data_IF_472203383591
#
_entry.id   IF_472203383591
#
_cell.length_a   1.000
_cell.length_b   1.000
_cell.length_c   1.000
_cell.angle_alpha   90.00
_cell.angle_beta   90.00
_cell.angle_gamma   90.00
#
_symmetry.space_group_name_H-M   'P 1'
#
loop_
_entity.id
_entity.type
_entity.pdbx_description
1 polymer ?
#
# COMPACT_ATOMS: atom_id res chain seq x y z
N UNK A 1 28.67 0.33 1.33
CA UNK A 1 27.68 -0.25 2.26
C UNK A 1 28.07 -0.70 3.56
N UNK A 2 27.63 0.04 4.82
CA UNK A 2 28.77 -0.77 5.94
C UNK A 2 27.78 -2.04 6.80
N UNK A 3 27.65 -2.56 6.62
CA UNK A 3 27.26 -4.00 7.17
C UNK A 3 27.38 -3.66 8.73
N UNK A 4 25.87 -3.28 9.29
CA UNK A 4 25.80 -3.10 10.18
C UNK A 4 25.13 -4.60 11.22
N UNK A 5 25.86 -5.20 11.75
CA UNK A 5 25.77 -6.79 12.15
C UNK A 5 24.75 -6.14 13.71
N UNK A 6 23.69 -7.14 13.51
CA UNK A 6 22.21 -6.74 14.82
C UNK A 6 22.30 -8.06 15.14
N UNK A 7 22.27 -8.50 16.57
CA UNK A 7 22.65 -9.88 17.41
C UNK A 7 21.35 -9.66 18.51
N UNK A 8 20.52 -10.20 19.29
CA UNK A 8 19.74 -10.47 20.40
C UNK A 8 21.22 -10.22 21.12
N UNK A 9 20.18 -8.41 21.93
CA UNK A 9 20.79 -7.95 23.20
C UNK A 9 21.46 -8.89 24.41
N UNK A 10 20.45 -10.11 24.20
CA UNK A 10 20.89 -11.34 25.60
C UNK A 10 21.42 -12.10 25.11
N UNK A 11 21.71 -12.32 23.75
CA UNK A 11 22.76 -13.58 23.26
C UNK A 11 23.88 -12.79 23.42
N UNK A 12 24.58 -11.61 22.76
CA UNK A 12 25.58 -10.27 22.74
C UNK A 12 26.17 -10.67 24.36
N UNK A 13 24.88 -10.38 25.52
CA UNK A 13 25.51 -9.90 26.83
C UNK A 13 26.12 -11.51 26.94
N UNK A 14 25.69 -12.80 26.82
CA UNK A 14 26.10 -13.78 27.28
C UNK A 14 27.32 -14.01 26.62
N UNK A 15 28.00 -13.99 25.18
CA UNK A 15 28.72 -14.18 24.65
C UNK A 15 29.82 -13.41 25.25
N UNK A 16 29.69 -12.71 25.22
CA UNK A 16 30.19 -11.45 26.02
C UNK A 16 31.17 -11.88 27.46
N UNK A 17 30.16 -12.15 28.09
CA UNK A 17 30.37 -12.99 29.36
C UNK A 17 31.06 -13.97 29.74
N UNK A 18 30.91 -14.73 28.87
CA UNK A 18 31.77 -15.88 28.57
C UNK A 18 32.95 -15.99 27.28
N UNK A 19 33.19 -14.16 27.08
CA UNK A 19 34.68 -14.13 26.54
C UNK A 19 34.81 -14.92 25.12
N UNK A 20 33.21 -15.40 24.63
CA UNK A 20 33.16 -15.80 22.93
C UNK A 20 32.81 -14.90 22.33
N UNK A 21 32.62 -13.98 22.42
CA UNK A 21 31.84 -12.35 21.59
C UNK A 21 33.15 -12.18 20.68
N UNK A 22 32.81 -12.09 19.37
CA UNK A 22 34.08 -11.66 18.20
C UNK A 22 32.88 -10.88 17.62
N UNK A 23 33.59 -9.71 16.38
CA UNK A 23 32.77 -9.34 15.44
C UNK A 23 32.43 -10.31 14.54
N UNK A 24 33.66 -11.23 14.28
CA UNK A 24 33.44 -12.10 12.84
C UNK A 24 32.93 -13.00 13.31
N UNK A 25 33.15 -13.09 14.49
CA UNK A 25 31.55 -14.68 14.84
C UNK A 25 30.47 -13.96 14.67
N UNK A 26 30.10 -12.72 15.38
CA UNK A 26 28.47 -12.60 15.32
C UNK A 26 27.99 -12.29 13.86
N UNK A 27 29.08 -11.82 12.97
CA UNK A 27 29.31 -11.84 11.62
C UNK A 27 28.82 -13.50 10.81
N UNK A 28 28.99 -14.31 11.44
CA UNK A 28 29.18 -15.40 11.01
C UNK A 28 27.64 -16.01 11.74
N UNK A 29 27.38 -15.80 12.86
CA UNK A 29 25.56 -16.25 13.31
C UNK A 29 24.90 -15.43 12.53
N UNK A 30 24.66 -14.08 12.08
CA UNK A 30 24.06 -13.46 11.38
C UNK A 30 23.56 -14.50 10.26
N UNK A 31 24.79 -14.41 9.34
CA UNK A 31 24.83 -15.10 8.03
C UNK A 31 23.65 -16.72 7.85
N UNK A 32 24.59 -17.56 9.01
CA UNK A 32 24.01 -18.74 9.50
C UNK A 32 22.32 -18.83 9.72
N UNK A 33 22.26 -17.63 10.80
CA UNK A 33 20.79 -18.05 11.08
C UNK A 33 19.90 -19.00 12.18
N UNK A 34 21.03 -19.61 12.40
CA UNK A 34 21.11 -20.52 13.61
C UNK A 34 22.35 -21.19 13.83
N UNK A 35 22.23 -21.38 15.51
CA UNK A 35 23.66 -21.69 16.52
C UNK A 35 23.65 -23.41 16.77
N UNK A 36 22.61 -24.24 16.12
CA UNK A 36 23.02 -25.63 16.24
C UNK A 36 24.10 -26.41 15.79
N UNK A 37 24.74 -25.55 14.10
CA UNK A 37 25.79 -25.99 12.90
C UNK A 37 26.78 -25.55 13.53
N UNK A 38 26.69 -24.45 14.70
CA UNK A 38 28.03 -23.44 14.71
C UNK A 38 29.02 -23.91 15.64
N UNK A 39 30.59 -24.34 15.12
CA UNK A 39 31.60 -24.88 15.49
C UNK A 39 32.05 -23.50 16.97
N UNK A 40 32.62 -24.31 18.18
CA UNK A 40 33.00 -23.58 19.29
C UNK A 40 31.53 -22.31 19.94
N UNK A 41 30.50 -22.84 19.86
CA UNK A 41 29.25 -22.38 20.60
C UNK A 41 28.94 -23.64 21.45
N UNK A 42 29.14 -23.34 22.65
CA UNK A 42 28.32 -24.05 24.12
C UNK A 42 27.02 -24.58 23.53
N UNK A 43 26.76 -25.75 23.89
CA UNK A 43 25.39 -26.51 23.85
C UNK A 43 24.77 -25.58 24.54
N UNK A 44 24.74 -25.38 26.15
CA UNK A 44 23.76 -24.71 26.86
C UNK A 44 23.65 -23.61 26.30
N UNK A 45 24.10 -22.51 25.22
CA UNK A 45 23.96 -21.62 24.79
C UNK A 45 23.05 -22.08 23.53
N UNK A 46 23.71 -22.59 22.81
CA UNK A 46 22.73 -23.02 21.09
C UNK A 46 21.60 -23.50 21.82
N UNK A 47 21.04 -24.41 22.92
CA UNK A 47 19.94 -24.94 23.56
C UNK A 47 18.74 -23.73 23.60
N UNK A 48 19.48 -22.62 24.73
CA UNK A 48 18.54 -21.15 24.82
C UNK A 48 18.03 -20.56 23.75
N UNK A 49 18.81 -20.32 22.81
CA UNK A 49 18.67 -19.36 21.45
C UNK A 49 18.77 -20.39 20.37
N UNK A 50 17.54 -20.92 20.51
CA UNK A 50 17.20 -21.58 19.15
C UNK A 50 16.10 -20.56 18.37
N UNK A 51 16.32 -20.02 16.75
CA UNK A 51 15.44 -19.41 16.51
C UNK A 51 13.85 -20.34 15.45
N UNK A 52 13.03 -19.39 15.19
CA UNK A 52 11.87 -20.14 14.86
C UNK A 52 12.15 -21.01 13.60
N UNK A 53 13.25 -21.10 12.96
CA UNK A 53 13.38 -22.70 11.66
C UNK A 53 13.76 -23.54 12.39
N UNK A 54 14.28 -23.19 13.42
CA UNK A 54 15.17 -24.58 14.42
C UNK A 54 13.51 -25.05 15.02
N UNK A 55 12.37 -24.70 14.98
CA UNK A 55 11.38 -25.73 16.18
C UNK A 55 10.28 -26.11 14.68
N UNK A 56 10.16 -27.20 14.51
CA UNK A 56 9.30 -28.02 13.82
C UNK A 56 7.85 -27.02 14.43
N UNK A 57 7.66 -27.45 12.81
CA UNK A 57 6.08 -26.92 12.29
C UNK A 57 5.28 -27.57 13.66
N UNK A 58 5.16 -28.87 13.98
CA UNK A 58 4.45 -29.81 15.05
C UNK A 58 4.47 -28.68 16.54
N UNK A 59 5.89 -28.87 16.93
CA UNK A 59 6.28 -27.89 18.29
C UNK A 59 5.61 -26.93 18.04
N UNK A 60 5.94 -25.47 17.20
CA UNK A 60 5.27 -24.18 16.98
C UNK A 60 4.03 -24.03 17.20
N UNK A 61 2.91 -25.44 16.30
CA UNK A 61 1.34 -25.59 16.44
C UNK A 61 0.93 -26.14 18.40
N UNK A 62 1.86 -26.82 18.74
CA UNK A 62 1.38 -27.24 19.88
C UNK A 62 1.85 -26.33 20.95
N UNK A 63 2.63 -25.40 20.57
CA UNK A 63 2.76 -24.45 21.43
C UNK A 63 1.97 -23.16 21.14
N UNK A 64 1.18 -23.09 20.03
CA UNK A 64 -0.42 -21.81 19.90
C UNK A 64 -1.54 -22.69 20.86
N UNK A 65 -1.73 -24.01 20.60
CA UNK A 65 -2.74 -24.92 21.55
C UNK A 65 -2.71 -25.10 22.63
N UNK A 66 -1.43 -24.51 23.51
CA UNK A 66 -1.54 -24.41 24.99
C UNK A 66 -1.94 -23.46 25.63
N UNK A 67 -1.45 -21.68 24.74
CA UNK A 67 -2.30 -20.84 24.83
C UNK A 67 -3.99 -21.16 24.80
N UNK A 68 -3.83 -21.39 23.14
CA UNK A 68 -5.37 -21.58 23.25
C UNK A 68 -6.66 -22.20 24.07
N UNK A 69 -6.32 -23.42 25.01
CA UNK A 69 -7.26 -23.68 26.11
C UNK A 69 -7.56 -22.51 27.01
N UNK A 70 -6.92 -21.40 26.74
CA UNK A 70 -6.88 -20.32 27.85
C UNK A 70 -7.55 -18.80 27.19
N UNK A 71 -7.74 -19.28 25.68
CA UNK A 71 -7.61 -17.85 25.30
C UNK A 71 -9.51 -18.20 24.58
N UNK A 72 -10.36 -17.50 24.69
CA UNK A 72 -11.61 -17.32 23.96
C UNK A 72 -11.64 -16.78 22.50
N UNK A 73 -10.30 -15.99 22.34
CA UNK A 73 -10.63 -15.49 20.40
C UNK A 73 -9.30 -16.55 19.81
N UNK A 74 -9.10 -16.36 18.53
CA UNK A 74 -8.03 -17.07 18.09
C UNK A 74 -6.68 -16.63 18.19
N UNK A 75 -5.87 -17.51 18.41
CA UNK A 75 -4.05 -17.19 19.12
C UNK A 75 -3.32 -17.02 17.41
N UNK A 76 -3.06 -15.33 17.25
CA UNK A 76 -2.21 -15.34 16.12
C UNK A 76 -0.43 -15.59 16.26
N UNK A 77 -0.31 -16.84 15.89
CA UNK A 77 0.81 -17.64 16.32
C UNK A 77 1.39 -18.27 14.46
N UNK A 78 2.08 -17.63 14.13
CA UNK A 78 2.80 -18.23 12.94
C UNK A 78 3.43 -19.18 13.05
N UNK A 79 3.14 -20.44 12.41
CA UNK A 79 3.98 -21.96 12.17
C UNK A 79 4.71 -21.51 11.07
N UNK A 80 6.40 -21.59 11.33
CA UNK A 80 7.29 -21.65 10.05
C UNK A 80 7.12 -23.22 9.65
N UNK A 81 7.43 -23.41 8.25
CA UNK A 81 7.79 -24.11 7.60
C UNK A 81 9.30 -24.35 6.53
N UNK A 82 10.54 -24.66 7.03
CA UNK A 82 11.07 -25.28 5.54
C UNK A 82 10.36 -25.00 4.16
N UNK A 83 11.43 -24.33 3.14
CA UNK A 83 11.52 -24.33 2.14
C UNK A 83 11.20 -25.35 1.15
N UNK A 84 11.60 -26.77 1.70
CA UNK A 84 11.44 -28.10 0.83
C UNK A 84 9.82 -28.41 1.38
N UNK A 85 9.35 -27.76 2.47
CA UNK A 85 8.17 -28.63 3.04
C UNK A 85 7.22 -28.62 1.68
N UNK A 86 6.67 -29.79 1.73
CA UNK A 86 5.59 -30.29 0.87
C UNK A 86 4.33 -29.63 1.33
N UNK A 87 2.98 -29.86 0.07
CA UNK A 87 1.65 -29.35 0.72
C UNK A 87 1.31 -30.60 1.72
N UNK A 88 1.37 -31.58 1.56
CA UNK A 88 1.56 -32.89 2.73
C UNK A 88 1.62 -32.68 4.09
N UNK A 89 2.77 -32.09 4.11
CA UNK A 89 3.27 -31.49 5.30
C UNK A 89 2.32 -29.81 5.79
N UNK A 90 1.77 -29.09 5.50
CA UNK A 90 1.36 -28.35 5.56
C UNK A 90 -0.01 -28.77 5.95
N UNK A 91 -0.96 -29.76 5.07
CA UNK A 91 -1.92 -30.53 5.50
C UNK A 91 -2.40 -30.82 6.66
N UNK A 92 -0.88 -31.77 7.14
CA UNK A 92 -0.84 -32.31 8.11
C UNK A 92 -0.99 -31.57 9.29
N UNK A 93 -0.40 -29.90 9.56
CA UNK A 93 -0.31 -29.11 10.50
C UNK A 93 -1.95 -28.41 10.74
N UNK A 94 -2.76 -28.25 9.44
CA UNK A 94 -4.23 -27.90 9.03
C UNK A 94 -4.77 -28.61 10.42
N UNK A 95 -4.79 -30.65 9.97
CA UNK A 95 -5.34 -31.23 10.42
C UNK A 95 -5.09 -31.61 12.40
N UNK A 96 -4.06 -31.05 12.37
CA UNK A 96 -3.47 -31.41 13.94
C UNK A 96 -3.57 -29.97 14.65
N UNK A 97 -4.12 -28.90 13.95
CA UNK A 97 -4.75 -27.72 14.63
C UNK A 97 -6.37 -27.68 14.90
N UNK A 98 -6.87 -28.58 13.80
CA UNK A 98 -8.06 -28.66 14.20
C UNK A 98 -8.56 -29.47 15.45
N UNK A 99 -7.15 -31.08 15.05
CA UNK A 99 -7.15 -31.92 16.27
C UNK A 99 -7.12 -31.54 18.16
N UNK A 100 -6.13 -30.42 17.84
CA UNK A 100 -5.83 -29.43 18.95
C UNK A 100 -6.69 -28.54 19.33
N UNK A 101 -8.06 -28.07 18.96
CA UNK A 101 -8.41 -27.45 19.63
C UNK A 101 -8.52 -26.13 19.15
N UNK A 102 -7.15 -25.36 17.85
CA UNK A 102 -6.95 -24.39 17.86
C UNK A 102 -8.09 -23.74 16.77
N UNK A 103 -8.03 -22.44 17.24
CA UNK A 103 -9.35 -21.79 16.24
C UNK A 103 -9.05 -21.27 15.09
N UNK A 104 -7.75 -20.83 15.09
CA UNK A 104 -6.65 -20.39 13.65
C UNK A 104 -5.82 -21.16 14.14
N UNK A 105 -4.72 -21.01 12.43
CA UNK A 105 -3.58 -21.12 12.46
C UNK A 105 -2.96 -20.31 10.62
N UNK A 106 -1.69 -19.85 11.02
CA UNK A 106 -1.01 -19.10 10.06
C UNK A 106 -0.18 -19.86 10.15
N UNK A 107 0.59 -20.50 8.54
CA UNK A 107 1.62 -20.97 8.12
C UNK A 107 2.58 -19.88 7.25
N UNK A 108 3.62 -20.24 7.71
CA UNK A 108 4.43 -19.29 6.73
C UNK A 108 5.65 -20.39 6.08
N UNK A 109 5.81 -20.74 4.82
CA UNK A 109 6.92 -21.43 3.94
C UNK A 109 8.04 -20.35 3.88
N UNK A 110 9.07 -21.20 3.97
CA UNK A 110 10.19 -20.23 3.96
C UNK A 110 10.66 -19.97 2.27
N UNK A 111 10.54 -19.17 1.76
CA UNK A 111 10.86 -18.88 0.03
C UNK A 111 9.42 -18.77 -0.81
N UNK A 112 8.59 -18.93 0.25
CA UNK A 112 7.06 -18.53 -0.97
C UNK A 112 6.92 -17.31 -1.23
N UNK A 113 7.33 -16.34 -0.57
CA UNK A 113 7.23 -15.24 -1.51
C UNK A 113 9.15 -14.69 -1.96
N UNK A 114 8.83 -13.68 -2.99
CA UNK A 114 10.21 -13.14 -3.86
C UNK A 114 10.73 -12.07 -2.85
N UNK A 115 9.77 -11.29 -1.98
CA UNK A 115 10.68 -10.39 -0.85
C UNK A 115 10.23 -11.01 0.20
N UNK A 116 11.16 -11.28 1.02
CA UNK A 116 11.27 -11.64 2.54
C UNK A 116 11.86 -10.83 3.39
N UNK A 117 11.45 -9.99 4.30
CA UNK A 117 12.09 -9.39 5.61
C UNK A 117 13.35 -9.48 6.17
N UNK A 118 13.04 -10.60 6.25
CA UNK A 118 14.05 -11.54 7.24
C UNK A 118 14.65 -12.68 5.95
N UNK A 119 16.04 -12.26 5.56
CA UNK A 119 16.93 -13.27 4.44
C UNK A 119 17.70 -13.60 5.44
N UNK A 120 18.52 -14.99 5.65
CA UNK A 120 19.39 -15.82 6.46
C UNK A 120 20.26 -15.66 5.07
N UNK A 121 21.61 -15.10 5.56
CA UNK A 121 22.48 -14.66 4.71
C UNK A 121 22.57 -13.81 4.06
N UNK A 122 23.93 -13.36 3.92
CA UNK A 122 23.92 -12.04 3.20
C UNK A 122 23.35 -11.36 1.59
N UNK A 123 22.49 -10.74 1.99
CA UNK A 123 21.72 -10.33 0.13
C UNK A 123 22.60 -11.07 -1.31
N UNK A 124 22.04 -11.59 -1.96
CA UNK A 124 22.53 -12.21 -2.99
C UNK A 124 23.12 -11.01 -3.96
N UNK A 125 23.75 -10.31 -3.55
CA UNK A 125 24.40 -9.27 -4.81
C UNK A 125 25.52 -10.35 -5.73
N UNK A 126 24.39 -11.49 -5.87
CA UNK A 126 25.24 -11.92 -7.61
C UNK A 126 25.74 -10.69 -8.72
N UNK A 127 26.93 -10.24 -8.28
CA UNK A 127 27.50 -9.47 -9.31
C UNK A 127 27.48 -10.71 -10.50
N UNK A 128 27.43 -10.39 -11.19
CA UNK A 128 27.79 -10.92 -12.64
C UNK A 128 27.20 -12.24 -12.88
N UNK A 129 26.49 -12.80 -13.77
CA UNK A 129 26.00 -13.81 -14.04
C UNK A 129 24.77 -13.36 -15.25
N UNK A 130 24.76 -13.61 -16.09
CA UNK A 130 24.27 -13.50 -17.39
C UNK A 130 23.04 -14.17 -17.73
N UNK A 131 22.03 -13.48 -17.39
CA UNK A 131 20.57 -14.16 -16.92
C UNK A 131 20.28 -15.12 -18.31
N UNK A 132 19.80 -16.62 -17.50
CA UNK A 132 19.21 -17.54 -18.61
C UNK A 132 17.80 -16.53 -18.70
N UNK A 133 17.36 -16.54 -20.57
CA UNK A 133 16.50 -16.13 -21.02
C UNK A 133 15.06 -16.37 -20.27
N UNK A 134 14.33 -15.48 -19.54
CA UNK A 134 12.94 -15.56 -18.78
C UNK A 134 12.26 -15.51 -20.16
N UNK A 135 11.08 -16.87 -19.61
CA UNK A 135 10.45 -17.36 -19.91
C UNK A 135 8.89 -16.52 -20.12
N UNK A 136 8.32 -15.73 -21.06
CA UNK A 136 7.52 -14.94 -20.21
C UNK A 136 6.44 -14.61 -19.57
N UNK A 137 6.27 -14.71 -18.48
CA UNK A 137 5.87 -14.35 -17.05
C UNK A 137 4.48 -13.17 -17.31
N UNK A 138 3.79 -13.24 -16.42
CA UNK A 138 2.50 -11.94 -16.73
C UNK A 138 3.79 -10.91 -16.10
N UNK A 139 3.78 -9.60 -16.87
CA UNK A 139 4.67 -8.13 -16.54
C UNK A 139 4.89 -7.90 -15.39
N UNK A 140 6.38 -7.86 -14.80
CA UNK A 140 6.13 -7.53 -13.36
C UNK A 140 4.92 -6.09 -13.05
N UNK A 141 4.85 -6.29 -11.89
CA UNK A 141 4.10 -4.96 -10.96
C UNK A 141 4.65 -3.94 -10.96
N UNK A 142 4.32 -2.51 -11.36
CA UNK A 142 5.16 -1.41 -11.07
C UNK A 142 5.07 -1.17 -9.54
N UNK A 143 6.07 -0.60 -9.17
CA UNK A 143 6.62 -0.11 -8.00
C UNK A 143 6.59 0.96 -7.81
N UNK A 144 5.92 2.14 -7.14
CA UNK A 144 6.21 3.57 -6.67
C UNK A 144 7.47 3.89 -6.92
N UNK A 145 8.28 5.00 -6.98
CA UNK A 145 9.54 5.64 -6.98
C UNK A 145 9.57 6.06 -5.96
N UNK A 146 10.85 5.32 -4.91
CA UNK A 146 10.93 6.25 -3.50
C UNK A 146 10.61 7.94 -3.53
N UNK A 147 10.91 8.38 -2.54
CA UNK A 147 9.72 9.83 -1.89
C UNK A 147 10.84 10.15 -1.29
N UNK A 148 11.57 11.83 -2.16
CA UNK A 148 12.00 12.11 -1.63
C UNK A 148 12.16 13.19 0.07
N UNK A 149 12.75 13.15 0.83
CA UNK A 149 12.22 14.13 2.10
C UNK A 149 11.75 15.47 1.40
N UNK A 150 12.35 16.12 0.62
CA UNK A 150 12.03 17.68 0.04
C UNK A 150 11.15 17.19 -0.79
N UNK A 151 10.23 17.92 -1.03
CA UNK A 151 9.20 18.53 -2.59
C UNK A 151 8.85 20.22 -2.66
N UNK A 152 9.27 20.28 -4.05
CA UNK A 152 8.11 21.97 -3.63
C UNK A 152 7.05 21.71 -4.70
N UNK A 153 6.18 22.79 -4.07
CA UNK A 153 4.61 22.65 -4.76
C UNK A 153 3.67 23.79 -4.43
N UNK A 154 2.73 23.51 -5.15
CA UNK A 154 1.65 24.15 -5.00
C UNK A 154 0.38 24.43 -4.41
N UNK A 155 -0.09 25.06 -3.74
CA UNK A 155 -1.70 24.66 -2.78
C UNK A 155 -2.68 25.68 -3.71
N UNK A 156 -3.66 24.61 -4.52
CA UNK A 156 -4.43 25.40 -5.16
C UNK A 156 -6.14 24.99 -4.12
N UNK A 157 -6.73 26.38 -3.86
CA UNK A 157 -8.07 26.19 -3.46
C UNK A 157 -8.77 26.46 -4.42
N UNK A 158 -9.81 25.18 -4.08
CA UNK A 158 -11.02 24.52 -5.12
C UNK A 158 -12.05 24.97 -4.02
N UNK A 159 -13.93 25.80 -4.16
CA UNK A 159 -14.67 25.79 -3.62
C UNK A 159 -15.47 24.52 -4.12
N UNK A 160 -15.79 23.33 -2.95
CA UNK A 160 -16.56 22.48 -3.70
C UNK A 160 -17.80 22.63 -2.46
N UNK A 161 -18.88 21.93 -2.90
CA UNK A 161 -20.48 21.91 -2.67
C UNK A 161 -20.33 21.40 -0.72
N UNK A 162 -18.96 21.03 -0.24
CA UNK A 162 -18.93 20.08 0.88
C UNK A 162 -17.88 21.04 1.84
N UNK A 163 -17.64 21.97 1.15
CA UNK A 163 -16.60 23.28 1.71
C UNK A 163 -15.37 23.48 0.42
N UNK A 164 -14.53 24.10 1.37
CA UNK A 164 -13.15 24.35 0.64
C UNK A 164 -11.93 23.10 0.86
N UNK A 165 -11.89 22.55 -0.44
CA UNK A 165 -10.81 21.67 -0.72
C UNK A 165 -9.48 22.45 -1.27
N UNK A 166 -8.28 22.04 -0.54
CA UNK A 166 -7.02 22.34 -0.75
C UNK A 166 -6.41 21.76 -1.54
N UNK A 167 -6.02 21.68 -2.83
CA UNK A 167 -5.20 20.37 -3.34
C UNK A 167 -3.97 20.90 -3.41
N UNK A 168 -3.23 20.01 -3.21
CA UNK A 168 -1.52 20.57 -2.85
C UNK A 168 -0.90 19.23 -4.08
N UNK A 169 -0.10 20.11 -4.54
CA UNK A 169 0.60 19.12 -6.13
C UNK A 169 1.79 19.45 -5.56
N UNK A 170 2.73 18.62 -5.24
CA UNK A 170 3.95 18.45 -5.29
C UNK A 170 4.85 17.73 -6.22
N UNK A 171 6.20 18.65 -6.16
CA UNK A 171 6.79 17.99 -8.02
C UNK A 171 8.42 17.70 -6.95
N UNK A 172 9.14 16.61 -8.08
CA UNK A 172 10.47 16.35 -7.68
C UNK A 172 11.22 16.85 -9.42
N UNK A 173 12.30 16.36 -9.67
CA UNK A 173 12.85 16.89 -10.88
C UNK A 173 12.78 16.27 -11.89
N UNK A 174 11.95 15.26 -12.21
CA UNK A 174 11.44 14.20 -12.94
C UNK A 174 9.79 14.99 -13.05
N UNK A 175 8.86 15.73 -12.21
CA UNK A 175 7.97 16.26 -12.94
C UNK A 175 6.96 16.14 -11.55
N UNK A 176 5.54 16.41 -12.04
CA UNK A 176 4.70 16.30 -11.16
C UNK A 176 4.57 14.18 -10.11
N UNK A 177 4.84 14.84 -8.77
CA UNK A 177 5.38 14.18 -7.80
C UNK A 177 4.06 13.30 -7.11
N UNK A 178 3.51 14.01 -6.60
CA UNK A 178 2.15 13.40 -5.65
C UNK A 178 1.55 14.76 -5.28
N UNK A 179 -0.30 13.96 -5.32
CA UNK A 179 -1.43 15.50 -5.57
C UNK A 179 -1.62 15.22 -4.10
N UNK A 180 -2.00 15.78 -3.09
CA UNK A 180 -3.08 15.63 -1.83
C UNK A 180 -4.06 16.36 -1.73
N UNK A 181 -4.92 16.23 -1.10
CA UNK A 181 -5.70 17.12 -1.11
C UNK A 181 -6.64 17.29 0.54
N UNK A 182 -7.12 18.40 0.91
CA UNK A 182 -7.26 18.36 2.39
C UNK A 182 -8.72 19.21 2.61
N UNK A 183 -9.97 18.62 2.78
CA UNK A 183 -10.90 19.80 3.13
C UNK A 183 -10.61 20.35 4.60
N UNK A 184 -11.20 21.64 3.99
CA UNK A 184 -10.31 22.69 5.49
C UNK A 184 -11.86 22.49 7.00
N UNK A 185 -12.70 22.14 6.66
CA UNK A 185 -13.65 21.74 7.98
C UNK A 185 -14.91 21.22 8.23
N UNK A 186 -14.62 20.27 6.92
CA UNK A 186 -15.47 19.24 6.68
C UNK A 186 -14.85 17.36 7.23
N UNK A 187 -15.65 17.14 7.89
CA UNK A 187 -15.51 15.54 8.11
C UNK A 187 -16.48 15.06 7.98
N UNK A 188 -15.99 13.46 8.00
CA UNK A 188 -16.90 12.74 7.39
C UNK A 188 -16.81 11.91 6.16
N UNK A 189 -17.77 11.47 5.50
CA UNK A 189 -17.16 10.54 4.24
C UNK A 189 -16.92 11.16 3.42
N UNK A 190 -17.41 12.46 3.14
CA UNK A 190 -16.49 13.35 2.04
C UNK A 190 -14.68 13.79 2.01
N UNK A 191 -14.48 13.86 3.34
CA UNK A 191 -12.97 14.08 3.88
C UNK A 191 -12.14 12.85 3.65
N UNK A 192 -12.58 11.57 3.98
CA UNK A 192 -12.27 10.24 3.92
C UNK A 192 -11.77 10.05 2.59
N UNK A 193 -13.14 10.06 1.32
CA UNK A 193 -13.03 9.67 -0.19
C UNK A 193 -12.12 10.70 -0.76
N UNK A 194 -11.92 12.34 -0.34
CA UNK A 194 -10.81 13.20 -0.51
C UNK A 194 -9.44 12.46 -0.42
N UNK A 195 -9.18 11.93 0.61
CA UNK A 195 -7.48 11.34 1.24
C UNK A 195 -7.46 10.65 0.31
N UNK A 196 -8.18 9.61 0.32
CA UNK A 196 -8.51 8.05 -0.21
C UNK A 196 -8.13 8.73 -2.14
N UNK A 197 -8.55 9.42 -2.34
CA UNK A 197 -8.59 10.26 -3.89
C UNK A 197 -6.80 10.49 -4.17
N UNK A 198 -6.71 10.91 -3.19
CA UNK A 198 -5.50 11.79 -3.17
C UNK A 198 -4.20 11.24 -3.09
N UNK A 199 -4.34 10.13 -1.95
CA UNK A 199 -3.79 9.13 -1.92
C UNK A 199 -3.05 8.13 -3.02
N UNK A 200 -4.59 7.79 -4.02
CA UNK A 200 -4.74 7.05 -4.66
C UNK A 200 -3.63 7.42 -6.55
N UNK A 201 -4.18 9.15 -6.55
CA UNK A 201 -3.11 9.56 -7.62
C UNK A 201 -2.08 9.88 -7.22
N UNK A 202 -1.47 10.30 -6.11
CA UNK A 202 -0.16 10.05 -5.43
C UNK A 202 0.72 8.81 -5.98
N UNK A 203 -0.18 7.56 -5.81
CA UNK A 203 0.54 6.08 -6.12
C UNK A 203 0.55 6.08 -7.40
N UNK A 204 -0.61 6.50 -8.05
CA UNK A 204 -0.43 6.49 -9.78
C UNK A 204 0.67 7.25 -10.23
N UNK A 205 1.01 8.77 -10.00
CA UNK A 205 2.39 9.73 -10.18
C UNK A 205 3.47 8.86 -9.89
N UNK A 206 3.56 8.25 -8.65
CA UNK A 206 4.89 7.43 -8.39
C UNK A 206 5.13 6.58 -9.20
N UNK A 207 4.02 5.94 -9.91
CA UNK A 207 4.47 4.76 -10.62
C UNK A 207 4.35 4.83 -11.89
N UNK A 208 4.76 6.19 -12.59
CA UNK A 208 4.95 6.19 -13.62
C UNK A 208 3.39 6.84 -14.35
N UNK A 209 2.26 6.64 -14.00
CA UNK A 209 1.28 7.28 -14.63
C UNK A 209 1.11 8.96 -14.93
N UNK A 210 1.24 9.29 -16.43
CA UNK A 210 0.83 10.29 -16.82
C UNK A 210 -0.26 11.17 -16.10
N UNK A 211 0.14 12.40 -15.60
CA UNK A 211 -0.97 13.16 -14.84
C UNK A 211 -2.18 13.24 -15.89
N UNK A 212 -2.21 13.59 -17.17
CA UNK A 212 -3.26 13.61 -18.08
C UNK A 212 -4.29 12.04 -18.16
N UNK A 213 -3.99 11.00 -17.61
CA UNK A 213 -4.33 9.98 -17.30
C UNK A 213 -5.35 9.83 -16.20
N UNK A 214 -4.85 10.84 -15.17
CA UNK A 214 -5.43 10.63 -13.73
C UNK A 214 -6.60 11.50 -14.20
N UNK A 215 -6.24 12.63 -14.57
CA UNK A 215 -7.29 13.96 -15.17
C UNK A 215 -8.57 13.17 -15.43
N UNK A 216 -8.33 12.78 -16.81
CA UNK A 216 -9.48 11.86 -17.58
C UNK A 216 -10.15 10.66 -16.65
N UNK A 217 -9.49 10.29 -15.52
CA UNK A 217 -10.28 9.14 -14.48
C UNK A 217 -11.02 10.19 -13.70
N UNK A 218 -10.95 11.38 -13.46
CA UNK A 218 -11.54 11.77 -12.12
C UNK A 218 -12.42 12.98 -12.58
N UNK A 219 -12.33 13.78 -13.84
CA UNK A 219 -12.85 14.45 -14.52
C UNK A 219 -14.19 13.93 -14.88
N UNK A 220 -15.26 15.00 -14.57
CA UNK A 220 -16.57 14.80 -14.45
C UNK A 220 -17.47 13.96 -13.63
N UNK A 221 -17.23 12.97 -12.31
CA UNK A 221 -17.50 12.18 -11.46
C UNK A 221 -18.03 13.35 -10.44
N UNK A 222 -19.81 12.96 -10.73
CA UNK A 222 -20.27 13.62 -9.89
C UNK A 222 -20.94 13.43 -8.70
N UNK A 223 -21.03 14.61 -7.41
CA UNK A 223 -21.31 13.99 -5.90
C UNK A 223 -22.90 14.60 -6.23
N UNK A 224 -23.76 14.21 -5.22
CA UNK A 224 -24.91 14.43 -4.69
C UNK A 224 -25.22 16.29 -4.78
N UNK A 225 -24.12 17.02 -4.34
CA UNK A 225 -23.73 18.11 -4.90
C UNK A 225 -22.92 18.79 -5.41
N UNK A 226 -23.46 19.43 -6.96
CA UNK A 226 -22.57 20.20 -7.89
C UNK A 226 -22.72 21.70 -7.09
N UNK A 227 -21.22 22.30 -7.41
CA UNK A 227 -21.10 23.77 -6.96
C UNK A 227 -20.52 24.31 -7.92
N UNK A 228 -21.10 26.15 -8.31
CA UNK A 228 -20.07 26.53 -9.19
C UNK A 228 -19.18 27.01 -8.19
N UNK A 229 -17.41 26.58 -9.22
CA UNK A 229 -16.76 27.31 -8.39
C UNK A 229 -16.12 29.01 -8.57
N UNK A 230 -15.54 29.46 -7.63
CA UNK A 230 -15.40 31.06 -7.66
C UNK A 230 -14.72 31.28 -8.79
N UNK A 231 -14.11 30.80 -9.47
CA UNK A 231 -13.22 30.74 -10.81
C UNK A 231 -13.94 30.36 -12.02
N UNK A 232 -15.25 30.36 -12.16
CA UNK A 232 -15.85 30.74 -13.24
C UNK A 232 -16.44 28.78 -13.73
N UNK A 233 -15.99 27.97 -13.36
CA UNK A 233 -16.24 26.56 -13.63
C UNK A 233 -17.06 25.74 -12.58
N UNK A 234 -18.11 24.81 -13.13
CA UNK A 234 -18.68 24.34 -12.29
C UNK A 234 -17.94 23.28 -12.15
N UNK A 235 -18.44 22.58 -10.61
CA UNK A 235 -17.10 21.53 -10.22
C UNK A 235 -18.14 20.46 -9.48
N UNK A 236 -18.48 19.34 -10.05
CA UNK A 236 -18.94 18.03 -9.68
C UNK A 236 -19.12 17.38 -8.88
N UNK A 237 -17.63 17.17 -8.15
CA UNK A 237 -17.64 16.68 -6.43
C UNK A 237 -16.34 16.70 -6.38
N UNK A 238 -15.52 16.52 -5.18
CA UNK A 238 -14.07 16.59 -4.75
C UNK A 238 -13.27 15.78 -5.89
N UNK A 239 -13.71 14.56 -6.38
CA UNK A 239 -12.46 13.98 -8.01
C UNK A 239 -12.69 14.79 -9.03
N UNK A 240 -13.27 15.28 -9.57
CA UNK A 240 -13.51 16.46 -10.30
C UNK A 240 -12.91 17.78 -9.94
N UNK A 241 -13.04 18.28 -8.49
CA UNK A 241 -12.28 19.24 -8.34
C UNK A 241 -10.48 19.01 -8.27
N UNK A 242 -10.35 17.76 -7.69
CA UNK A 242 -8.89 17.26 -7.96
C UNK A 242 -8.52 17.38 -9.60
N UNK A 243 -9.47 16.92 -10.42
CA UNK A 243 -8.97 16.98 -11.60
C UNK A 243 -8.17 18.35 -12.40
N UNK A 244 -9.68 19.32 -12.09
CA UNK A 244 -9.07 20.82 -11.94
C UNK A 244 -8.20 21.17 -11.70
N UNK A 245 -7.99 21.10 -10.49
CA UNK A 245 -6.78 21.03 -10.10
C UNK A 245 -5.48 20.87 -10.76
N UNK A 246 -5.34 19.52 -11.23
CA UNK A 246 -4.10 18.99 -11.88
C UNK A 246 -4.00 19.82 -13.23
N UNK A 247 -5.02 20.07 -14.04
CA UNK A 247 -4.99 20.51 -15.32
C UNK A 247 -4.62 22.04 -15.29
N UNK A 248 -4.94 22.89 -13.93
CA UNK A 248 -4.83 24.30 -13.89
C UNK A 248 -3.04 24.24 -13.79
N UNK A 249 -3.00 23.36 -12.10
CA UNK A 249 -1.23 22.78 -12.56
C UNK A 249 -0.57 22.75 -13.67
N UNK A 250 -0.95 22.23 -14.86
CA UNK A 250 -0.21 22.02 -15.81
C UNK A 250 -0.18 22.95 -16.62
N UNK A 251 -1.67 23.86 -16.90
CA UNK A 251 -1.59 24.97 -17.80
C UNK A 251 -0.91 25.85 -17.25
N UNK A 252 -0.62 26.15 -15.91
CA UNK A 252 0.42 27.71 -14.94
C UNK A 252 1.73 27.01 -14.96
N UNK A 253 1.96 25.77 -15.09
CA UNK A 253 3.26 25.44 -14.74
C UNK A 253 4.57 26.36 -15.28
N UNK A 254 4.81 27.28 -16.32
CA UNK A 254 5.13 27.56 -16.67
C UNK A 254 5.15 29.34 -15.95
N UNK A 255 4.34 29.15 -15.74
CA UNK A 255 4.24 30.69 -14.57
C UNK A 255 4.84 30.33 -13.39
N UNK A 256 4.44 29.41 -12.75
CA UNK A 256 4.70 28.81 -11.40
C UNK A 256 6.38 28.92 -11.14
N UNK A 257 6.67 27.78 -11.91
CA UNK A 257 7.88 27.19 -12.34
C UNK A 257 8.74 27.94 -13.00
N UNK A 258 9.20 29.18 -13.38
CA UNK A 258 10.00 29.40 -14.71
C UNK A 258 11.47 29.46 -14.68
N UNK A 259 11.75 28.45 -15.90
CA UNK A 259 13.37 27.91 -15.87
C UNK A 259 13.18 26.32 -15.65
N UNK A 260 12.49 25.54 -14.72
CA UNK A 260 12.04 24.39 -14.73
C UNK A 260 11.84 23.85 -16.08
N UNK A 261 12.33 22.77 -16.06
CA UNK A 261 12.06 21.45 -17.17
C UNK A 261 10.35 21.27 -17.32
N UNK A 262 9.66 21.24 -17.92
CA UNK A 262 8.07 20.74 -18.28
C UNK A 262 8.15 19.69 -17.70
N UNK A 263 6.76 19.18 -16.74
CA UNK A 263 6.46 17.58 -16.69
C UNK A 263 6.35 17.20 -17.97
N UNK A 264 7.26 15.73 -18.36
CA UNK A 264 7.31 15.26 -19.45
C UNK A 264 5.96 14.85 -20.49
N UNK A 265 5.31 15.76 -20.90
CA UNK A 265 4.21 14.40 -21.64
C UNK A 265 5.01 14.14 -22.79
N UNK A 266 5.43 12.64 -22.51
CA UNK A 266 6.64 11.98 -23.67
C UNK A 266 5.44 11.21 -24.56
N UNK A 267 5.47 11.36 -25.53
CA UNK A 267 4.25 11.16 -26.46
C UNK A 267 3.38 9.61 -26.13
N UNK A 268 1.96 9.26 -26.48
CA UNK A 268 1.34 8.43 -26.46
C UNK A 268 2.18 7.29 -27.08
N UNK A 269 1.95 6.03 -26.99
CA UNK A 269 1.97 5.27 -28.10
C UNK A 269 0.64 5.13 -28.88
N UNK A 270 0.84 4.69 -29.84
CA UNK A 270 -0.04 4.81 -31.14
C UNK A 270 -1.39 4.24 -30.88
N UNK A 271 -2.47 4.72 -31.23
CA UNK A 271 -3.85 4.50 -30.74
C UNK A 271 -4.05 3.25 -30.96
N UNK A 272 -4.52 2.05 -30.17
CA UNK A 272 -5.09 0.80 -30.61
C UNK A 272 -6.50 0.75 -30.11
N UNK A 273 -7.01 0.37 -31.49
CA UNK A 273 -8.53 0.67 -31.34
C UNK A 273 -9.24 1.46 -30.20
N UNK A 274 -10.12 2.66 -30.86
CA UNK A 274 -11.14 3.29 -29.93
C UNK A 274 -11.97 2.34 -29.66
N UNK A 275 -12.21 2.30 -28.26
CA UNK A 275 -13.47 1.53 -27.33
C UNK A 275 -14.03 2.53 -27.89
N UNK A 276 -15.29 2.85 -28.46
CA UNK A 276 -16.49 3.46 -28.17
C UNK A 276 -17.45 2.98 -27.47
N UNK A 277 -17.58 3.57 -26.43
CA UNK A 277 -18.79 3.65 -25.15
C UNK A 277 -19.89 4.60 -25.78
N UNK A 278 -20.62 4.10 -25.89
CA UNK A 278 -22.22 4.82 -26.73
C UNK A 278 -22.72 5.74 -25.11
N UNK A 279 -22.20 7.20 -25.51
CA UNK A 279 -23.15 7.96 -24.93
C UNK A 279 -25.24 8.40 -24.50
N UNK A 280 -25.06 7.16 -23.96
CA UNK A 280 -26.40 7.86 -23.67
C UNK A 280 -26.88 8.91 -22.29
N UNK A 281 -27.35 9.76 -23.29
CA UNK A 281 -27.28 11.18 -22.42
C UNK A 281 -28.90 10.42 -21.49
N UNK A 282 -28.77 9.70 -20.15
CA UNK A 282 -29.63 9.91 -19.28
C UNK A 282 -28.90 10.85 -18.36
N UNK A 283 -29.36 11.94 -17.88
CA UNK A 283 -28.81 12.46 -16.32
C UNK A 283 -29.35 11.58 -15.85
N UNK A 284 -28.19 11.57 -14.91
CA UNK A 284 -28.11 10.30 -13.62
C UNK A 284 -28.88 11.69 -12.44
N UNK A 285 -29.80 11.56 -12.76
CA UNK A 285 -30.84 12.74 -11.09
C UNK A 285 -30.12 11.49 -10.07
N UNK A 286 -29.01 12.86 -9.02
CA UNK A 286 -28.77 12.27 -7.98
C UNK A 286 -29.08 11.24 -7.36
N UNK A 287 -27.72 10.49 -6.87
CA UNK A 287 -27.87 9.08 -6.32
C UNK A 287 -28.32 9.18 -5.03
N UNK A 288 -28.17 9.74 -4.33
CA UNK A 288 -28.19 9.90 -3.00
C UNK A 288 -28.75 11.23 -2.19
N UNK A 289 -29.92 10.68 -1.17
CA UNK A 289 -30.56 11.93 -0.04
C UNK A 289 -29.81 12.46 0.15
N UNK A 290 -29.15 13.81 0.65
CA UNK A 290 -27.96 14.97 1.26
C UNK A 290 -28.20 14.57 2.47
N UNK A 291 -29.69 14.23 3.12
CA UNK A 291 -29.75 14.71 4.93
C UNK A 291 -29.37 13.25 5.24
N UNK A 292 -29.46 12.14 4.54
CA UNK A 292 -29.58 10.77 4.96
C UNK A 292 -28.96 9.98 4.02
N UNK A 293 -28.68 10.67 3.47
CA UNK A 293 -27.70 9.15 2.64
C UNK A 293 -28.43 8.42 1.61
N UNK A 294 -30.22 7.89 1.92
CA UNK A 294 -31.17 7.34 1.06
C UNK A 294 -31.12 7.45 -0.31
N UNK A 295 -32.20 6.09 -1.04
CA UNK A 295 -32.53 6.91 -2.32
C UNK A 295 -33.46 7.53 -2.95
N UNK A 296 -33.10 8.61 -3.43
CA UNK A 296 -34.00 10.17 -3.77
C UNK A 296 -34.81 9.25 -5.28
N UNK A 297 -35.88 9.79 -5.35
CA UNK A 297 -36.71 9.53 -6.89
C UNK A 297 -36.84 10.61 -7.26
N UNK A 298 -37.24 11.08 -8.02
CA UNK A 298 -37.65 11.94 -8.81
C UNK A 298 -39.01 11.77 -9.42
N UNK A 299 -40.09 12.77 -8.47
CA UNK A 299 -41.25 13.01 -8.84
C UNK A 299 -42.17 14.52 -8.72
N UNK A 300 -42.49 14.64 -9.31
CA UNK A 300 -43.64 16.01 -10.14
C UNK A 300 -42.13 17.07 -9.98
N UNK A 301 -41.33 16.79 -10.72
CA UNK A 301 -39.98 17.35 -11.09
C UNK A 301 -38.89 17.69 -10.20
N UNK A 302 -38.98 17.50 -8.84
CA UNK A 302 -38.35 17.60 -7.56
C UNK A 302 -37.57 16.13 -7.27
N UNK A 303 -36.50 16.01 -6.78
CA UNK A 303 -36.25 15.29 -5.95
C UNK A 303 -36.91 14.96 -4.71
N UNK A 304 -37.22 13.63 -4.23
CA UNK A 304 -37.44 13.08 -2.95
C UNK A 304 -36.92 12.41 -2.44
N UNK A 305 -37.29 12.21 -0.81
CA UNK A 305 -36.63 11.04 0.22
C UNK A 305 -37.67 10.76 0.75
N UNK A 306 -37.97 9.41 0.59
CA UNK A 306 -39.06 8.61 1.51
C UNK A 306 -38.52 8.44 2.66
N UNK A 307 -37.18 8.60 3.06
CA UNK A 307 -36.95 8.06 4.31
C UNK A 307 -36.94 9.46 5.39
N UNK A 308 -36.41 10.40 4.85
CA UNK A 308 -36.17 11.89 5.81
C UNK A 308 -37.51 12.76 5.19
N UNK A 309 -37.80 13.12 4.22
CA UNK A 309 -39.01 13.68 4.24
C UNK A 309 -37.94 14.59 2.84
N UNK A 310 -36.63 14.87 2.71
CA UNK A 310 -36.24 15.91 2.32
C UNK A 310 -36.70 15.97 0.79
N UNK A 311 -36.84 17.33 -0.37
CA UNK A 311 -37.36 17.17 -1.12
C UNK A 311 -36.68 18.62 -2.02
N UNK A 312 -36.07 18.44 -2.95
CA UNK A 312 -35.72 19.57 -3.71
C UNK A 312 -36.18 19.71 -5.23
N UNK A 313 -36.54 20.72 -5.51
CA UNK A 313 -37.15 21.52 -7.08
C UNK A 313 -36.07 22.50 -7.61
#
# INVERSE_FOLDING_TARGET
>A
NDHLVEVHPLFDAEMRRRGLYSLERMTEVSKEGSLRHMEGIPEDIARVYVTAHDISPEAHLRMQAAFQKYTENAVSKTVNFPADATRDDIRKVFVLAYRLGCKGVTVYRDKSREEQVLNIGGVNAKAGAEAPAAVPGPEPFVTPRPRPDTLIGVTKEIKTSCGKLYVTINRDEKGIFEVFNQMGKAGGCAASQSEAIGRLASLALRSGVQPVMIVKQLKGISCHLPSWGGNGGKILSCADAVSKAIEWYLENFEAMFPGFPKPVAEAAPNPGKKASLPSSEEEIARGACPDCGSQVERQEGCLKCRSCGFSEC
#
